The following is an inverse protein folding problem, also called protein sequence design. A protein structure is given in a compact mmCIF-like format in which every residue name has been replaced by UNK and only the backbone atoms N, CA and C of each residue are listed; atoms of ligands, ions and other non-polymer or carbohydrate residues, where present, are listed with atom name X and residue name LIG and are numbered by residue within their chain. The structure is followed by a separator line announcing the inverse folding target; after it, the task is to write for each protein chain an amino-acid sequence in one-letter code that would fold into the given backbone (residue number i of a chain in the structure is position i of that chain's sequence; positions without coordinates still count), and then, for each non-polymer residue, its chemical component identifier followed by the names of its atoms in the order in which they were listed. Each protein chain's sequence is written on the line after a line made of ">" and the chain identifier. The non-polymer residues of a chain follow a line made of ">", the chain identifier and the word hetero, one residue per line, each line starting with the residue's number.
data_IF_727996851564
#
_entry.id   IF_727996851564
#
_cell.length_a   1.000
_cell.length_b   1.000
_cell.length_c   1.000
_cell.angle_alpha   90.00
_cell.angle_beta   90.00
_cell.angle_gamma   90.00
#
_symmetry.space_group_name_H-M   'P 1'
#
loop_
_entity.id
_entity.type
_entity.pdbx_description
1 polymer ?
#
# COMPACT_ATOMS: atom_id res chain seq x y z
N UNK A 1 -9.03 46.11 -3.22
CA UNK A 1 -9.28 45.54 -1.71
C UNK A 1 -10.07 44.58 -2.25
N UNK A 2 -11.26 44.38 -2.30
CA UNK A 2 -13.10 43.55 -2.72
C UNK A 2 -12.59 42.84 -3.74
N UNK A 3 -11.55 42.92 -4.34
CA UNK A 3 -11.15 42.02 -5.45
C UNK A 3 -10.13 40.65 -4.94
N UNK A 4 -9.26 41.20 -4.06
CA UNK A 4 -8.47 40.47 -3.09
C UNK A 4 -9.16 39.69 -1.96
N UNK A 5 -10.40 40.22 -1.44
CA UNK A 5 -11.25 39.31 -0.94
C UNK A 5 -11.85 38.58 -0.96
N UNK A 6 -12.49 38.57 -2.61
CA UNK A 6 -13.19 37.51 -3.41
C UNK A 6 -12.35 36.17 -3.68
N UNK A 7 -10.94 36.27 -3.61
CA UNK A 7 -10.12 35.42 -4.35
C UNK A 7 -9.57 34.76 -3.18
N UNK A 8 -9.63 35.33 -1.65
CA UNK A 8 -9.37 34.67 -0.08
C UNK A 8 -10.37 33.52 0.17
N UNK A 9 -11.54 34.36 -0.18
CA UNK A 9 -12.73 33.65 0.05
C UNK A 9 -13.09 32.08 -0.66
N UNK A 10 -12.71 32.03 -1.64
CA UNK A 10 -12.42 30.76 -2.57
C UNK A 10 -11.05 29.95 -2.33
N UNK A 11 -9.99 30.43 -1.67
CA UNK A 11 -9.07 29.75 -1.35
C UNK A 11 -9.04 29.13 0.15
N UNK A 12 -9.71 30.00 0.69
CA UNK A 12 -10.35 29.39 2.30
C UNK A 12 -11.56 28.16 2.00
N UNK A 13 -12.46 28.67 0.73
CA UNK A 13 -13.24 27.59 0.42
C UNK A 13 -12.48 25.73 -0.12
N UNK A 14 -11.57 25.86 -0.53
CA UNK A 14 -10.76 24.95 -1.26
C UNK A 14 -9.84 24.44 0.07
N UNK A 15 -9.06 25.40 0.96
CA UNK A 15 -8.49 24.91 1.89
C UNK A 15 -9.34 24.24 3.20
N UNK A 16 -10.69 24.62 3.24
CA UNK A 16 -12.10 24.23 4.01
C UNK A 16 -12.57 22.55 3.09
N UNK A 17 -12.20 22.78 2.33
CA UNK A 17 -12.58 21.36 1.16
C UNK A 17 -11.80 20.28 1.35
N UNK A 18 -10.45 20.43 1.35
CA UNK A 18 -8.98 19.85 1.67
C UNK A 18 -9.11 19.21 3.06
N UNK A 19 -9.21 20.15 4.14
CA UNK A 19 -9.14 19.94 5.64
C UNK A 19 -10.32 19.08 5.83
N UNK A 20 -12.02 19.19 5.34
CA UNK A 20 -12.64 18.20 5.52
C UNK A 20 -12.57 16.52 4.83
N UNK A 21 -11.81 16.86 3.90
CA UNK A 21 -11.48 15.79 2.83
C UNK A 21 -10.46 15.12 3.40
N UNK A 22 -9.60 15.21 4.16
CA UNK A 22 -8.21 15.11 5.08
C UNK A 22 -8.81 14.75 6.40
N UNK A 23 -9.77 15.23 6.93
CA UNK A 23 -11.14 14.97 8.36
C UNK A 23 -11.28 13.54 8.16
N UNK A 24 -12.46 13.62 7.02
CA UNK A 24 -13.17 13.11 6.24
C UNK A 24 -12.32 11.07 5.85
N UNK A 25 -11.59 11.34 5.54
CA UNK A 25 -10.18 10.21 5.21
C UNK A 25 -9.76 9.51 6.87
N UNK A 26 -9.28 10.35 7.39
CA UNK A 26 -8.49 10.23 8.45
C UNK A 26 -10.03 9.46 9.84
N UNK A 27 -11.42 10.31 9.51
CA UNK A 27 -12.60 9.19 10.35
C UNK A 27 -13.01 8.36 9.49
N UNK A 28 -13.39 7.82 8.74
CA UNK A 28 -12.93 6.49 8.12
C UNK A 28 -12.18 5.57 8.10
N UNK A 29 -10.87 6.36 8.52
CA UNK A 29 -10.16 4.98 8.85
C UNK A 29 -10.44 4.96 10.15
N UNK A 30 -10.43 5.79 11.42
CA UNK A 30 -10.94 5.40 12.66
C UNK A 30 -11.95 4.18 12.48
N UNK A 31 -13.26 4.99 11.96
CA UNK A 31 -14.04 4.03 12.25
C UNK A 31 -14.55 2.80 11.41
N UNK A 32 -14.16 2.53 10.04
CA UNK A 32 -13.88 1.51 9.70
C UNK A 32 -12.93 0.48 11.02
N UNK A 33 -11.64 0.71 11.50
CA UNK A 33 -11.32 0.14 12.05
C UNK A 33 -12.10 -0.64 13.18
N UNK A 34 -12.94 -0.05 13.41
CA UNK A 34 -13.72 -0.43 14.95
C UNK A 34 -14.82 -2.37 14.70
N UNK A 35 -15.58 -2.13 13.56
CA UNK A 35 -16.39 -3.48 12.97
C UNK A 35 -15.99 -3.99 12.28
N UNK A 36 -14.16 -3.98 12.31
CA UNK A 36 -13.35 -5.27 11.62
C UNK A 36 -13.15 -6.00 11.93
N UNK A 37 -12.67 -5.63 13.41
CA UNK A 37 -11.86 -6.83 14.20
C UNK A 37 -13.10 -7.92 14.76
N UNK A 38 -14.40 -7.19 15.12
CA UNK A 38 -15.26 -8.59 15.38
C UNK A 38 -15.73 -8.92 14.07
N UNK A 39 -15.90 -8.50 12.96
CA UNK A 39 -15.98 -9.55 11.55
C UNK A 39 -14.73 -10.42 11.90
N UNK A 40 -13.26 -9.71 11.91
CA UNK A 40 -12.16 -10.55 12.07
C UNK A 40 -12.41 -12.08 12.87
N UNK A 41 -12.94 -11.64 14.10
CA UNK A 41 -13.08 -12.40 15.51
C UNK A 41 -14.08 -13.38 15.25
N UNK A 42 -15.32 -13.29 14.42
CA UNK A 42 -16.07 -14.38 13.73
C UNK A 42 -16.07 -14.99 12.95
N UNK A 43 -15.39 -14.91 12.00
CA UNK A 43 -14.25 -16.04 10.97
C UNK A 43 -12.94 -16.42 11.59
N UNK A 44 -12.84 -16.09 12.56
CA UNK A 44 -11.28 -16.43 13.61
C UNK A 44 -11.78 -18.50 13.74
N UNK A 45 -10.68 -19.20 13.33
CA UNK A 45 -11.15 -20.59 13.60
C UNK A 45 -9.87 -20.46 14.57
N UNK A 46 -9.83 -21.30 15.66
CA UNK A 46 -8.65 -21.67 16.69
C UNK A 46 -8.32 -22.76 16.12
N UNK A 47 -8.40 -23.81 15.84
CA UNK A 47 -8.26 -24.60 15.68
C UNK A 47 -6.94 -24.34 14.22
N UNK A 48 -7.80 -24.14 12.92
CA UNK A 48 -6.60 -24.12 12.09
C UNK A 48 -5.15 -22.50 12.31
N UNK A 49 -5.38 -21.45 13.43
CA UNK A 49 -4.54 -20.44 13.80
C UNK A 49 -3.68 -22.00 15.00
N UNK A 50 -3.92 -22.53 15.64
CA UNK A 50 -3.04 -23.16 16.10
C UNK A 50 -2.47 -24.21 15.76
N UNK A 51 -3.12 -24.77 14.93
CA UNK A 51 -2.00 -25.62 13.05
C UNK A 51 -0.99 -24.43 12.77
N UNK A 52 -1.26 -23.42 12.03
CA UNK A 52 -0.26 -22.33 11.27
C UNK A 52 0.79 -21.96 12.34
N UNK A 53 0.18 -21.70 13.32
CA UNK A 53 1.42 -21.46 14.65
C UNK A 53 2.25 -22.32 14.67
N UNK A 54 2.33 -23.64 14.03
CA UNK A 54 3.42 -24.37 14.02
C UNK A 54 4.08 -24.30 12.99
N UNK A 55 3.70 -23.78 12.05
CA UNK A 55 4.80 -23.32 10.82
C UNK A 55 5.48 -21.76 11.10
N UNK A 56 4.98 -21.07 12.03
CA UNK A 56 6.13 -19.82 12.41
C UNK A 56 6.85 -20.64 13.38
N UNK A 57 8.14 -19.73 13.42
CA UNK A 57 9.24 -19.64 14.55
C UNK A 57 8.92 -18.44 15.74
N UNK A 58 8.86 -19.47 16.94
CA UNK A 58 8.85 -18.90 18.16
C UNK A 58 9.40 -17.80 18.40
N UNK A 59 10.69 -17.35 17.60
CA UNK A 59 11.33 -16.00 17.64
C UNK A 59 10.35 -15.38 17.13
N UNK A 60 9.34 -15.24 16.04
CA UNK A 60 8.69 -14.37 15.17
C UNK A 60 6.94 -13.75 16.30
N UNK A 61 7.20 -14.93 16.94
CA UNK A 61 5.70 -14.78 17.89
C UNK A 61 6.59 -13.60 18.97
N UNK A 62 7.25 -14.02 19.48
CA UNK A 62 8.16 -13.71 20.52
C UNK A 62 8.11 -12.07 20.45
N UNK A 63 8.84 -11.35 19.15
CA UNK A 63 9.05 -9.97 18.11
C UNK A 63 7.28 -9.51 18.08
N UNK A 64 6.43 -9.87 17.87
CA UNK A 64 5.27 -9.25 17.89
C UNK A 64 4.66 -8.91 19.28
N UNK A 65 4.75 -9.97 20.46
CA UNK A 65 4.56 -9.45 21.98
C UNK A 65 5.58 -8.57 22.56
N UNK A 66 6.82 -8.53 22.49
CA UNK A 66 7.84 -7.85 22.28
C UNK A 66 7.38 -6.50 21.85
N UNK A 67 6.62 -5.90 20.96
CA UNK A 67 5.97 -5.11 19.79
C UNK A 67 4.65 -4.30 20.89
N UNK A 68 4.47 -5.18 22.05
CA UNK A 68 3.15 -5.14 22.67
C UNK A 68 1.48 -5.29 21.31
N UNK A 69 1.44 -6.14 20.81
CA UNK A 69 0.90 -6.71 20.00
C UNK A 69 0.22 -7.96 20.20
N UNK A 70 -1.09 -8.01 19.66
CA UNK A 70 -1.60 -9.39 19.78
C UNK A 70 -1.60 -9.63 18.63
N UNK A 71 -1.66 -11.39 18.33
CA UNK A 71 -1.47 -11.97 17.51
C UNK A 71 -2.94 -13.11 16.45
N UNK A 72 -3.14 -12.35 16.12
CA UNK A 72 -4.13 -13.56 15.21
C UNK A 72 -3.64 -13.77 14.15
N UNK A 73 -4.28 -15.27 13.43
CA UNK A 73 -4.10 -15.90 12.29
C UNK A 73 -5.06 -16.22 11.74
N UNK A 74 -5.48 -15.99 10.56
CA UNK A 74 -6.41 -16.83 9.81
C UNK A 74 -5.83 -17.70 8.13
N UNK A 75 -7.37 -18.61 7.84
CA UNK A 75 -6.65 -19.13 6.54
C UNK A 75 -7.51 -18.90 5.66
N UNK A 76 -7.69 -18.79 4.58
CA UNK A 76 -8.01 -18.88 2.77
C UNK A 76 -7.98 -19.39 2.09
N UNK A 77 -8.51 -20.65 2.17
CA UNK A 77 -8.57 -21.19 1.10
C UNK A 77 -8.92 -21.51 -0.85
N UNK A 78 -9.63 -19.86 -0.46
CA UNK A 78 -10.08 -20.18 -1.68
C UNK A 78 -9.47 -18.84 -2.31
N UNK A 79 -8.79 -17.84 -2.46
CA UNK A 79 -7.87 -16.89 -2.54
C UNK A 79 -6.61 -17.57 -3.17
N UNK A 80 -5.87 -16.61 -3.72
CA UNK A 80 -4.25 -16.88 -4.39
C UNK A 80 -3.52 -17.08 -3.22
N UNK A 81 -2.72 -17.88 -3.65
CA UNK A 81 -1.48 -18.05 -2.85
C UNK A 81 -1.18 -16.83 -2.29
N UNK A 82 -0.97 -16.28 -1.43
CA UNK A 82 -0.50 -15.07 -0.44
C UNK A 82 -0.09 -15.02 1.29
N UNK A 83 0.63 -14.40 1.44
CA UNK A 83 0.91 -14.31 3.05
C UNK A 83 0.60 -12.72 3.12
N UNK A 84 -0.63 -12.28 4.35
CA UNK A 84 -0.46 -10.61 4.40
C UNK A 84 -0.57 -10.30 5.63
N UNK A 85 0.28 -9.62 6.21
CA UNK A 85 0.13 -8.66 7.96
C UNK A 85 -0.39 -7.83 7.62
N UNK A 86 -1.57 -7.60 8.33
CA UNK A 86 -1.79 -6.51 8.80
C UNK A 86 -1.63 -6.21 10.19
N UNK A 87 -2.13 -4.25 10.39
CA UNK A 87 -2.30 -4.13 11.84
C UNK A 87 -3.35 -3.53 12.05
N UNK A 88 -4.48 -3.78 13.13
CA UNK A 88 -5.58 -2.68 13.42
C UNK A 88 -5.55 -2.68 15.29
N UNK A 89 -5.55 -1.50 15.48
CA UNK A 89 -5.66 -0.94 16.69
C UNK A 89 -4.28 -1.97 17.79
N UNK A 90 -4.13 -3.08 18.51
CA UNK A 90 -3.03 -3.16 19.04
C UNK A 90 -3.17 -5.14 18.70
N UNK A 91 -3.17 -5.44 17.58
CA UNK A 91 -3.14 -6.35 16.99
C UNK A 91 -2.50 -6.87 16.00
N UNK A 92 -2.15 -7.69 15.54
CA UNK A 92 -1.13 -7.88 14.29
C UNK A 92 -2.35 -9.42 14.12
N UNK A 93 -2.87 -9.23 12.71
CA UNK A 93 -3.20 -10.19 11.55
C UNK A 93 -2.59 -10.92 10.63
N UNK A 94 -2.43 -12.17 10.45
CA UNK A 94 -1.68 -12.88 10.07
C UNK A 94 -2.75 -13.53 8.49
N UNK A 95 -3.20 -13.34 7.48
CA UNK A 95 -3.69 -14.01 6.31
C UNK A 95 -3.41 -14.88 5.89
N UNK A 96 -3.18 -16.28 5.87
CA UNK A 96 -2.92 -17.07 4.69
C UNK A 96 -3.69 -17.43 4.05
N UNK A 97 -3.54 -16.55 2.75
CA UNK A 97 -4.47 -17.57 1.48
C UNK A 97 -3.89 -18.25 0.67
N UNK A 98 -4.58 -19.11 -0.23
CA UNK A 98 -4.53 -20.57 -0.97
C UNK A 98 -3.99 -21.80 -0.09
N UNK A 99 -2.22 -22.25 -1.00
CA UNK A 99 -1.64 -23.05 -1.04
C UNK A 99 -0.21 -22.65 -0.09
N UNK A 100 -0.51 -21.45 -0.13
CA UNK A 100 1.29 -20.94 0.39
C UNK A 100 1.93 -21.47 1.78
N UNK A 101 0.91 -22.47 2.83
CA UNK A 101 1.26 -23.34 3.75
C UNK A 101 1.75 -24.55 2.83
N UNK A 102 1.29 -25.07 2.18
CA UNK A 102 2.13 -26.61 1.71
C UNK A 102 3.30 -26.22 0.73
N UNK A 103 2.97 -25.03 0.08
CA UNK A 103 4.53 -24.97 -0.60
C UNK A 103 5.96 -24.25 -0.16
N UNK A 104 5.50 -23.69 1.47
CA UNK A 104 6.75 -22.81 2.15
C UNK A 104 6.84 -23.76 2.76
N UNK A 105 8.43 -24.01 3.57
CA UNK A 105 8.89 -24.84 4.62
C UNK A 105 8.48 -23.18 5.53
N UNK A 106 8.88 -23.96 6.98
CA UNK A 106 8.56 -23.32 8.19
C UNK A 106 9.48 -21.70 8.45
N UNK A 107 10.62 -22.03 7.43
CA UNK A 107 11.55 -20.84 7.56
C UNK A 107 11.22 -19.86 6.48
N UNK A 108 10.93 -20.38 5.56
CA UNK A 108 10.42 -19.46 3.82
C UNK A 108 9.11 -18.82 4.41
N UNK A 109 8.30 -19.78 5.06
CA UNK A 109 6.80 -19.09 5.45
C UNK A 109 7.02 -17.98 7.02
N UNK A 110 8.07 -17.99 7.63
CA UNK A 110 8.73 -17.17 8.68
C UNK A 110 9.27 -15.89 8.12
N UNK A 111 10.23 -16.19 6.84
CA UNK A 111 10.55 -15.19 6.66
C UNK A 111 10.19 -14.08 6.03
N UNK A 112 8.87 -14.49 4.95
CA UNK A 112 8.17 -14.06 4.91
C UNK A 112 7.15 -13.06 5.67
N UNK A 113 6.55 -13.54 6.82
CA UNK A 113 5.93 -13.19 7.59
C UNK A 113 6.89 -11.58 8.25
N UNK A 114 7.96 -11.75 9.02
CA UNK A 114 9.07 -11.02 8.77
C UNK A 114 9.01 -9.85 8.41
N UNK A 115 9.12 -9.53 7.02
CA UNK A 115 9.26 -8.95 5.42
C UNK A 115 7.65 -8.05 5.64
N UNK A 116 6.30 -9.12 5.58
CA UNK A 116 5.04 -8.21 6.09
C UNK A 116 4.76 -8.07 7.30
N UNK A 117 5.75 -8.31 8.30
CA UNK A 117 5.64 -7.49 9.65
C UNK A 117 6.74 -6.03 9.62
N UNK A 118 7.40 -6.08 8.58
CA UNK A 118 7.76 -4.91 9.01
C UNK A 118 7.31 -4.22 7.95
N UNK A 119 6.12 -4.08 6.91
CA UNK A 119 5.54 -3.52 6.42
C UNK A 119 4.74 -2.90 7.60
N UNK A 120 4.49 -3.53 8.18
CA UNK A 120 3.29 -3.01 9.67
C UNK A 120 4.12 -1.86 10.24
N UNK A 121 5.43 -2.30 10.74
CA UNK A 121 6.01 -1.32 11.44
C UNK A 121 6.82 0.29 10.71
N UNK A 122 6.90 -0.26 9.61
CA UNK A 122 7.36 1.27 8.76
C UNK A 122 5.59 2.24 8.67
N UNK A 123 4.58 1.26 8.38
CA UNK A 123 3.72 2.01 8.05
C UNK A 123 2.95 2.70 6.49
N UNK A 124 2.09 2.84 5.97
CA UNK A 124 2.00 3.44 4.24
C UNK A 124 2.11 4.95 4.55
N UNK A 125 2.35 5.78 5.38
CA UNK A 125 2.22 7.33 6.39
C UNK A 125 2.79 7.64 4.44
N UNK A 126 4.17 7.47 4.29
CA UNK A 126 4.71 7.81 2.84
C UNK A 126 4.14 8.41 1.54
N UNK A 127 3.50 7.04 1.45
CA UNK A 127 2.29 6.51 0.37
C UNK A 127 1.40 7.21 0.43
N UNK A 128 0.96 7.39 1.93
CA UNK A 128 -0.41 7.86 1.88
C UNK A 128 -0.15 9.41 1.72
N UNK A 129 1.02 10.00 1.84
CA UNK A 129 1.22 11.17 1.88
C UNK A 129 0.88 11.63 0.12
N UNK A 130 1.72 11.13 -0.63
CA UNK A 130 1.71 11.04 -2.17
C UNK A 130 0.48 11.32 -2.66
N UNK A 131 -0.33 10.38 -2.01
CA UNK A 131 -2.12 9.82 -2.91
C UNK A 131 -2.45 11.14 -1.96
N UNK A 132 -2.90 12.08 -0.88
CA UNK A 132 -3.22 12.88 -0.39
C UNK A 132 -2.75 13.86 -1.35
N UNK A 133 -1.42 14.22 -2.08
CA UNK A 133 -0.83 14.92 -2.66
C UNK A 133 -1.45 15.17 -4.06
N UNK A 134 -1.44 14.10 -4.37
CA UNK A 134 -1.91 13.47 -6.32
C UNK A 134 -3.55 13.92 -5.85
N UNK A 135 -4.03 14.11 -4.85
CA UNK A 135 -5.69 14.21 -5.55
C UNK A 135 -5.87 15.50 -5.05
N UNK A 136 -5.23 16.32 -3.97
CA UNK A 136 -5.21 18.11 -4.19
C UNK A 136 -4.86 18.52 -5.16
N UNK A 137 -4.42 17.84 -5.42
CA UNK A 137 -3.21 18.25 -7.36
C UNK A 137 -4.78 18.35 -8.27
N UNK A 138 -5.39 16.98 -8.13
CA UNK A 138 -6.49 16.63 -8.93
C UNK A 138 -7.60 18.09 -8.57
N UNK A 139 -8.08 18.10 -7.54
CA UNK A 139 -9.02 19.03 -6.75
C UNK A 139 -8.67 20.31 -7.63
N UNK A 140 -7.55 20.89 -7.06
CA UNK A 140 -7.04 22.45 -8.03
C UNK A 140 -7.20 22.19 -9.39
N UNK A 141 -7.00 21.38 -9.79
CA UNK A 141 -7.09 21.26 -11.29
C UNK A 141 -8.35 21.65 -11.70
N UNK A 142 -9.38 21.00 -11.19
CA UNK A 142 -10.86 20.86 -11.09
C UNK A 142 -11.68 22.17 -11.17
N UNK A 143 -11.02 22.71 -9.86
CA UNK A 143 -11.34 24.18 -9.77
C UNK A 143 -11.00 25.23 -10.28
N UNK A 144 -9.40 24.86 -11.03
CA UNK A 144 -9.08 25.95 -12.10
C UNK A 144 -9.50 26.09 -13.36
N UNK A 145 -10.02 24.74 -13.84
CA UNK A 145 -11.25 23.82 -15.00
C UNK A 145 -12.18 25.35 -14.27
N UNK A 146 -13.08 24.87 -13.55
CA UNK A 146 -14.42 26.10 -13.72
C UNK A 146 -14.33 27.22 -13.32
N UNK A 147 -13.44 27.69 -12.83
CA UNK A 147 -12.58 28.84 -12.64
C UNK A 147 -13.17 29.39 -14.03
N UNK A 148 -11.97 29.12 -14.95
CA UNK A 148 -11.78 29.40 -16.17
C UNK A 148 -12.86 29.27 -17.39
N UNK A 149 -13.97 28.23 -17.25
CA UNK A 149 -15.02 27.62 -17.25
C UNK A 149 -15.97 29.26 -17.35
N UNK A 150 -16.02 29.37 -15.62
CA UNK A 150 -16.96 30.47 -15.33
C UNK A 150 -16.45 31.66 -16.31
N UNK A 151 -15.08 32.50 -16.41
CA UNK A 151 -14.68 33.23 -17.13
C UNK A 151 -14.83 33.92 -18.27
N UNK A 152 -14.84 32.37 -19.01
CA UNK A 152 -15.09 32.59 -20.43
C UNK A 152 -16.42 31.96 -20.55
N UNK A 153 -17.41 32.09 -20.36
CA UNK A 153 -18.77 31.36 -20.30
C UNK A 153 -19.31 32.33 -21.98
N UNK A 154 -19.11 33.05 -22.62
CA UNK A 154 -19.44 33.89 -23.34
C UNK A 154 -18.52 33.36 -24.83
N UNK A 155 -17.65 32.41 -24.79
CA UNK A 155 -16.39 32.06 -25.65
C UNK A 155 -17.06 30.44 -26.36
N UNK A 156 -17.45 30.09 -27.52
CA UNK A 156 -17.99 28.80 -27.49
C UNK A 156 -16.63 27.35 -27.66
N UNK A 157 -15.78 27.69 -27.59
CA UNK A 157 -14.73 26.94 -27.25
C UNK A 157 -13.83 26.52 -25.81
N UNK A 158 -14.66 27.20 -25.33
CA UNK A 158 -14.33 27.27 -23.63
C UNK A 158 -14.45 25.93 -22.83
N UNK A 159 -14.98 25.24 -22.98
CA UNK A 159 -15.35 23.56 -22.50
C UNK A 159 -13.98 22.46 -23.00
N UNK A 160 -13.44 22.67 -24.42
CA UNK A 160 -13.00 21.54 -24.90
C UNK A 160 -11.47 22.05 -24.65
N UNK A 161 -11.24 23.33 -24.21
CA UNK A 161 -10.05 23.55 -23.79
C UNK A 161 -9.51 23.15 -22.23
N UNK A 162 -10.67 23.08 -21.33
CA UNK A 162 -10.62 22.73 -20.41
C UNK A 162 -10.30 21.36 -20.04
N UNK A 163 -10.97 20.92 -20.68
CA UNK A 163 -10.79 18.98 -20.77
C UNK A 163 -9.56 18.79 -21.40
N UNK A 164 -9.01 19.67 -22.30
CA UNK A 164 -7.74 19.18 -23.05
C UNK A 164 -6.39 19.90 -21.56
N UNK A 165 -6.18 20.64 -20.66
CA UNK A 165 -5.54 21.28 -19.69
C UNK A 165 -5.91 20.00 -18.13
N UNK A 166 -6.93 19.41 -18.30
CA UNK A 166 -7.51 18.40 -17.35
C UNK A 166 -7.03 17.65 -18.00
N UNK A 167 -6.72 16.62 -19.07
CA UNK A 167 -5.95 15.20 -19.63
C UNK A 167 -4.82 15.70 -19.57
N UNK A 168 -4.18 16.55 -20.10
CA UNK A 168 -2.36 17.36 -19.92
C UNK A 168 -2.27 17.19 -18.52
N UNK A 169 -2.93 17.72 -17.25
CA UNK A 169 -2.54 17.74 -15.67
C UNK A 169 -2.59 16.06 -15.56
N UNK A 170 -3.05 15.36 -16.23
CA UNK A 170 -3.51 13.69 -15.60
C UNK A 170 -2.50 12.87 -16.25
N UNK A 171 -1.99 13.29 -17.72
CA UNK A 171 -0.83 12.20 -18.25
C UNK A 171 0.24 13.17 -17.93
N UNK A 172 0.75 14.19 -16.90
CA UNK A 172 1.71 14.40 -16.78
C UNK A 172 1.84 14.46 -15.12
N UNK A 173 1.66 15.23 -14.33
CA UNK A 173 1.49 15.14 -13.21
C UNK A 173 1.08 13.67 -12.20
N UNK A 174 -0.28 13.67 -12.91
CA UNK A 174 -0.59 12.26 -12.35
C UNK A 174 0.73 10.82 -12.90
N UNK A 175 0.95 10.81 -13.91
CA UNK A 175 1.96 9.54 -14.11
C UNK A 175 2.96 9.68 -13.39
N UNK A 176 3.57 11.40 -13.11
CA UNK A 176 4.61 11.55 -12.52
C UNK A 176 4.37 11.29 -10.89
N UNK A 177 3.35 11.53 -10.41
CA UNK A 177 2.80 11.00 -8.89
C UNK A 177 2.84 9.48 -8.83
N UNK A 178 2.42 8.90 -9.69
CA UNK A 178 1.98 7.14 -9.93
C UNK A 178 3.71 6.72 -9.91
N UNK A 179 4.63 6.97 -10.54
CA UNK A 179 6.38 6.72 -10.74
C UNK A 179 6.78 6.74 -8.83
N UNK A 180 6.70 8.18 -8.72
CA UNK A 180 7.44 8.52 -7.29
C UNK A 180 6.47 7.86 -6.30
N UNK A 181 5.26 7.74 -6.64
CA UNK A 181 4.50 6.25 -5.22
C UNK A 181 5.16 5.29 -5.38
N UNK A 182 5.19 4.41 -7.24
CA UNK A 182 5.85 2.92 -7.01
C UNK A 182 7.17 2.79 -6.78
N UNK A 183 8.51 4.38 -6.72
CA UNK A 183 9.24 4.18 -6.47
C UNK A 183 9.73 4.41 -4.88
N UNK A 184 8.27 4.98 -4.39
CA UNK A 184 8.67 4.74 -2.93
C UNK A 184 8.54 3.40 -2.16
N UNK A 185 7.56 2.86 -3.04
CA UNK A 185 7.06 1.56 -2.51
C UNK A 185 7.68 0.57 -2.73
N UNK A 186 8.84 0.51 -3.81
CA UNK A 186 10.13 -0.21 -4.20
C UNK A 186 11.20 -0.39 -3.08
N UNK A 187 11.05 1.52 -2.57
CA UNK A 187 12.00 1.28 -1.34
C UNK A 187 11.37 0.50 -0.05
N UNK A 188 10.29 0.70 0.27
CA UNK A 188 10.02 0.06 1.56
C UNK A 188 9.80 -1.72 1.19
N UNK A 189 9.66 -1.69 0.18
CA UNK A 189 10.09 -3.08 0.08
C UNK A 189 11.96 -3.82 0.02
N UNK A 190 12.26 -2.76 -0.30
CA UNK A 190 13.46 -3.40 -0.10
C UNK A 190 13.98 -3.25 1.32
N UNK A 191 13.67 -2.11 2.24
CA UNK A 191 13.63 -2.27 3.67
C UNK A 191 13.04 -2.96 4.52
N UNK A 192 11.32 -3.74 3.73
CA UNK A 192 10.99 -5.12 4.63
C UNK A 192 12.03 -6.37 4.12
N UNK A 193 12.67 -6.31 2.94
CA UNK A 193 13.66 -7.45 2.60
C UNK A 193 14.85 -7.35 3.50
N UNK A 194 15.42 -6.25 3.74
CA UNK A 194 16.39 -6.23 4.75
C UNK A 194 16.03 -6.85 6.40
N UNK A 195 14.79 -6.43 6.57
CA UNK A 195 14.37 -6.67 7.94
C UNK A 195 13.81 -8.16 8.34
N UNK A 196 13.53 -8.66 7.35
CA UNK A 196 13.54 -10.27 7.13
C UNK A 196 14.88 -10.99 7.32
N UNK A 197 15.82 -10.59 6.48
CA UNK A 197 17.14 -11.07 6.64
C UNK A 197 18.08 -10.70 7.91
N UNK A 198 17.18 -9.72 9.33
CA UNK A 198 17.95 -9.41 10.17
C UNK A 198 17.54 -10.78 10.82
N UNK A 199 16.80 -11.37 10.26
CA UNK A 199 16.07 -12.64 11.58
C UNK A 199 15.53 -13.79 10.68
N UNK A 200 16.20 -13.94 9.72
CA UNK A 200 16.58 -15.25 8.93
C UNK A 200 17.60 -15.45 7.65
N UNK A 201 17.85 -16.51 7.46
CA UNK A 201 19.07 -16.51 6.39
C UNK A 201 18.31 -16.46 5.09
N UNK A 202 19.10 -15.23 4.45
CA UNK A 202 18.59 -15.02 3.22
C UNK A 202 18.26 -15.75 1.75
N UNK A 203 18.10 -16.95 2.29
CA UNK A 203 18.30 -17.85 1.08
C UNK A 203 16.91 -18.72 1.42
N UNK A 204 16.27 -18.67 3.02
CA UNK A 204 15.06 -18.98 2.86
C UNK A 204 13.92 -18.00 2.07
N UNK A 205 14.60 -16.50 2.67
CA UNK A 205 13.70 -14.98 1.13
C UNK A 205 13.99 -15.74 0.19
N UNK A 206 14.87 -15.68 -0.76
CA UNK A 206 14.71 -16.05 -2.13
C UNK A 206 14.26 -17.26 -2.47
N UNK A 207 14.39 -18.46 -1.83
CA UNK A 207 13.49 -19.42 -1.84
C UNK A 207 12.13 -18.57 -1.77
N UNK A 208 11.55 -18.50 -0.88
CA UNK A 208 9.97 -18.35 -0.67
C UNK A 208 9.70 -17.48 -1.80
N UNK A 209 10.12 -16.12 -2.26
CA UNK A 209 10.08 -14.89 -2.72
C UNK A 209 9.88 -15.76 -4.69
N UNK A 210 10.54 -16.46 -5.04
CA UNK A 210 10.92 -17.36 -6.12
C UNK A 210 9.56 -18.34 -6.67
N UNK A 211 9.09 -19.09 -4.82
CA UNK A 211 7.98 -20.06 -4.64
C UNK A 211 6.73 -19.31 -5.07
N UNK A 212 6.52 -18.04 -4.40
CA UNK A 212 5.37 -17.65 -4.77
C UNK A 212 5.32 -16.89 -6.23
N UNK A 213 6.46 -16.38 -6.62
CA UNK A 213 6.24 -16.00 -8.23
C UNK A 213 5.69 -16.71 -8.91
N UNK A 214 6.31 -18.04 -8.90
CA UNK A 214 5.86 -18.85 -9.68
C UNK A 214 4.38 -19.72 -9.77
N UNK A 215 3.79 -19.71 -8.09
CA UNK A 215 2.37 -19.55 -8.08
C UNK A 215 1.48 -18.71 -8.38
N UNK A 216 2.56 -17.60 -8.71
CA UNK A 216 1.29 -16.77 -9.06
C UNK A 216 1.39 -16.57 -10.72
N UNK A 217 2.29 -17.41 -11.49
CA UNK A 217 2.77 -17.10 -12.80
C UNK A 217 3.17 -15.84 -13.49
N UNK A 218 3.82 -15.25 -12.41
CA UNK A 218 4.43 -13.96 -12.38
C UNK A 218 5.79 -13.99 -13.63
N UNK A 219 5.75 -14.37 -14.90
CA UNK A 219 6.97 -15.17 -15.82
C UNK A 219 7.39 -14.24 -16.35
N UNK A 220 7.27 -12.63 -16.68
CA UNK A 220 7.76 -11.71 -17.59
C UNK A 220 8.60 -10.76 -17.05
N UNK A 221 9.71 -10.96 -17.97
CA UNK A 221 10.37 -10.03 -17.19
C UNK A 221 10.56 -8.87 -17.54
N UNK A 222 10.01 -7.81 -16.99
CA UNK A 222 10.15 -6.65 -17.21
C UNK A 222 11.18 -5.30 -17.13
N UNK A 223 11.45 -4.43 -17.85
CA UNK A 223 11.99 -3.40 -17.95
C UNK A 223 12.23 -2.80 -16.28
N UNK A 224 13.16 -2.45 -16.25
CA UNK A 224 13.27 -1.12 -14.73
C UNK A 224 12.38 -0.25 -14.59
N UNK A 225 12.09 0.55 -15.83
CA UNK A 225 11.24 1.75 -16.38
C UNK A 225 10.04 1.37 -16.27
N UNK A 226 9.65 -0.24 -16.88
CA UNK A 226 8.28 -0.56 -16.83
C UNK A 226 7.91 -0.83 -15.60
N UNK A 227 8.82 -1.67 -14.21
CA UNK A 227 8.66 -1.86 -13.49
C UNK A 227 8.07 -0.76 -12.11
N UNK A 228 8.79 0.12 -12.40
CA UNK A 228 8.60 1.61 -11.21
C UNK A 228 7.40 2.10 -11.86
N UNK A 229 7.31 2.49 -13.36
CA UNK A 229 6.38 3.46 -13.95
C UNK A 229 4.72 2.44 -13.24
N UNK A 230 4.74 0.79 -13.55
CA UNK A 230 3.27 0.03 -13.38
C UNK A 230 3.09 -0.92 -12.69
N UNK A 231 4.51 -1.70 -11.58
CA UNK A 231 3.99 -2.41 -10.81
C UNK A 231 4.34 -1.72 -9.30
N UNK A 232 3.44 -2.54 -8.45
CA UNK A 232 3.46 -2.10 -6.90
C UNK A 232 4.52 -2.70 -6.49
N UNK A 233 5.33 -3.85 -6.89
CA UNK A 233 6.64 -4.36 -6.32
C UNK A 233 7.83 -4.19 -7.31
N UNK A 234 9.01 -4.35 -7.05
CA UNK A 234 9.88 -4.59 -7.67
C UNK A 234 10.20 -5.87 -8.15
N UNK A 235 10.73 -6.14 -9.44
CA UNK A 235 10.77 -7.86 -9.80
C UNK A 235 11.33 -8.42 -8.67
N UNK A 236 10.91 -9.88 -9.25
CA UNK A 236 11.72 -11.18 -8.36
C UNK A 236 13.59 -10.57 -8.84
N UNK A 237 13.66 -10.58 -9.91
CA UNK A 237 15.25 -10.30 -10.44
C UNK A 237 16.26 -9.27 -9.00
N UNK A 238 15.49 -8.22 -9.01
CA UNK A 238 15.66 -7.02 -8.53
C UNK A 238 15.58 -7.33 -7.30
N UNK A 239 15.22 -8.21 -6.51
CA UNK A 239 15.02 -7.97 -5.06
C UNK A 239 16.08 -9.32 -4.70
N UNK A 240 16.30 -10.26 -5.51
CA UNK A 240 16.96 -11.16 -5.30
C UNK A 240 18.19 -10.67 -5.84
N UNK A 241 19.30 -9.61 -6.20
CA UNK A 241 20.19 -9.05 -6.38
C UNK A 241 20.59 -8.15 -5.66
N UNK A 242 19.45 -7.41 -5.15
CA UNK A 242 20.01 -6.92 -4.01
C UNK A 242 19.56 -7.95 -2.46
N UNK A 243 19.02 -8.57 -1.80
CA UNK A 243 19.38 -9.52 -1.34
C UNK A 243 20.74 -9.93 -1.39
N UNK A 244 21.40 -10.30 -2.50
CA UNK A 244 22.25 -10.81 -2.45
C UNK A 244 23.75 -9.69 -2.67
N UNK A 245 23.23 -8.80 -2.30
CA UNK A 245 24.26 -7.89 -2.38
C UNK A 245 24.33 -7.14 -0.82
N UNK A 246 23.43 -7.48 -0.57
CA UNK A 246 23.68 -7.40 1.58
C UNK A 246 23.78 -8.37 2.23
#
# INVERSE_FOLDING_TARGET
>A
MLFMYYKMKYLCGVLRIAFYIGYFFIYIDVFDYNNDIERYKKSYNIKAAKNIKKYILKKFIDEVKNNNYKLYIKEYKLRPANVEVFFRKESIFVEVCGDSLKKLTKNEFTSILYHEFKHVLIGTFKVRILDLMNFIFMVVAEYLIIYLTRKKINNKDSPKNCLKIYLFINVTLGVFFNFLRNYIICLEEIECDRYSLLHVDKSYLISALTTLNNLANNFVKHSYLYNIMYQDHPSLDRRINYINSM
#
